data_IF_656138164716
#
_entry.id   IF_656138164716
#
_cell.length_a   1.000
_cell.length_b   1.000
_cell.length_c   1.000
_cell.angle_alpha   90.00
_cell.angle_beta   90.00
_cell.angle_gamma   90.00
#
_symmetry.space_group_name_H-M   'P 1'
#
loop_
_entity.id
_entity.type
_entity.pdbx_description
1 polymer ?
#
# COMPACT_ATOMS: atom_id res chain seq x y z
N UNK A 1 2.01 -22.17 14.01
CA UNK A 1 3.28 -22.73 13.55
C UNK A 1 4.03 -21.78 12.57
N UNK A 2 5.01 -21.73 12.15
CA UNK A 2 6.16 -20.78 11.63
C UNK A 2 5.89 -20.88 10.34
N UNK A 3 5.99 -19.92 9.08
CA UNK A 3 5.44 -20.12 7.84
C UNK A 3 6.80 -19.21 7.16
N UNK A 4 7.14 -19.98 5.60
CA UNK A 4 7.56 -19.07 4.86
C UNK A 4 6.80 -18.63 3.79
N UNK A 5 6.89 -17.32 3.26
CA UNK A 5 6.23 -16.74 1.80
C UNK A 5 7.05 -16.15 1.14
N UNK A 6 7.11 -16.17 -0.34
CA UNK A 6 7.66 -15.68 -1.52
C UNK A 6 6.69 -15.44 -2.13
N UNK A 7 5.57 -13.98 -1.89
CA UNK A 7 5.25 -12.89 -2.46
C UNK A 7 6.14 -11.85 -3.21
N UNK A 8 4.71 -11.20 -4.64
CA UNK A 8 3.56 -11.52 -4.78
C UNK A 8 3.09 -13.17 -4.97
N UNK A 9 2.22 -13.60 -4.69
CA UNK A 9 1.67 -15.34 -4.30
C UNK A 9 2.51 -16.26 -5.32
N UNK A 10 3.87 -16.88 -5.24
CA UNK A 10 4.78 -17.26 -5.60
C UNK A 10 4.64 -18.41 -5.08
N UNK A 11 5.30 -18.49 -3.64
CA UNK A 11 4.69 -19.46 -2.97
C UNK A 11 4.94 -19.19 -1.32
N UNK A 12 4.14 -20.41 -0.28
CA UNK A 12 3.72 -19.78 0.76
C UNK A 12 3.60 -21.63 1.50
N UNK A 13 4.40 -21.53 2.47
CA UNK A 13 3.99 -22.68 3.43
C UNK A 13 3.40 -22.99 4.41
N UNK A 14 1.95 -22.32 3.75
CA UNK A 14 0.90 -21.73 5.72
C UNK A 14 -0.02 -20.91 4.70
N UNK A 15 -0.92 -20.61 5.76
CA UNK A 15 -2.16 -19.65 4.98
C UNK A 15 -1.65 -18.14 4.35
N UNK A 16 -0.75 -17.59 4.84
CA UNK A 16 0.17 -16.45 4.48
C UNK A 16 0.63 -16.43 3.57
N UNK A 17 0.34 -15.34 2.37
CA UNK A 17 0.39 -15.57 0.92
C UNK A 17 1.52 -14.14 0.80
N UNK A 18 2.05 -13.53 1.80
CA UNK A 18 3.63 -12.30 1.93
C UNK A 18 2.99 -11.50 3.53
N UNK A 19 4.18 -10.78 3.39
CA UNK A 19 4.33 -9.65 4.65
C UNK A 19 3.41 -9.23 5.10
N UNK A 20 2.54 -8.85 4.23
CA UNK A 20 0.99 -8.32 4.85
C UNK A 20 -0.14 -9.00 5.75
N UNK A 21 0.15 -10.28 4.92
CA UNK A 21 -0.98 -11.32 5.93
C UNK A 21 0.28 -12.03 7.11
N UNK A 22 1.57 -12.21 7.02
CA UNK A 22 1.91 -12.57 8.32
C UNK A 22 2.13 -11.48 8.97
N UNK A 23 1.93 -10.67 8.81
CA UNK A 23 2.16 -8.79 9.93
C UNK A 23 0.63 -8.69 10.45
N UNK A 24 -0.39 -9.01 9.54
CA UNK A 24 -1.70 -9.04 10.19
C UNK A 24 -2.06 -10.23 10.99
N UNK A 25 -1.36 -11.73 10.77
CA UNK A 25 -1.35 -12.58 12.08
C UNK A 25 -1.14 -12.29 13.25
N UNK A 26 -0.13 -11.63 13.51
CA UNK A 26 1.18 -11.39 14.70
C UNK A 26 0.90 -9.74 14.73
N UNK A 27 0.32 -9.23 14.42
CA UNK A 27 -0.07 -7.65 15.16
C UNK A 27 -1.80 -7.48 15.20
N UNK A 28 -2.43 -8.40 14.53
CA UNK A 28 -4.05 -8.31 14.50
C UNK A 28 -4.91 -9.42 14.90
N UNK A 29 -4.50 -10.51 14.21
CA UNK A 29 -5.19 -11.50 14.90
C UNK A 29 -5.14 -12.50 16.04
N UNK A 30 -3.64 -12.67 16.43
CA UNK A 30 -2.95 -13.47 17.05
C UNK A 30 -2.47 -12.45 18.33
N UNK A 31 -2.48 -11.07 18.74
CA UNK A 31 -2.12 -10.42 19.55
C UNK A 31 -3.46 -9.32 19.92
N UNK A 32 -3.13 -9.36 21.55
CA UNK A 32 -4.19 -9.00 22.29
C UNK A 32 -4.11 -7.14 22.35
N UNK A 33 -4.83 -6.53 22.04
CA UNK A 33 -4.44 -5.10 21.92
C UNK A 33 -3.95 -4.72 23.73
N UNK A 34 -2.86 -3.77 23.69
CA UNK A 34 -2.00 -3.47 25.06
C UNK A 34 -1.48 -4.25 25.42
N UNK A 35 -0.90 -5.57 24.76
CA UNK A 35 0.00 -6.05 25.28
C UNK A 35 1.42 -6.27 25.06
N UNK A 36 2.01 -5.61 25.99
CA UNK A 36 3.91 -5.90 25.24
C UNK A 36 3.96 -5.00 24.43
N UNK A 37 5.00 -5.07 23.47
CA UNK A 37 5.09 -4.20 22.55
C UNK A 37 5.42 -4.64 21.44
N UNK A 38 5.38 -3.74 20.32
CA UNK A 38 5.03 -4.30 18.51
C UNK A 38 6.24 -3.60 18.09
N UNK A 39 7.11 -4.35 17.48
CA UNK A 39 8.80 -3.76 17.12
C UNK A 39 8.62 -3.62 15.26
N UNK A 40 9.22 -2.72 14.85
CA UNK A 40 9.29 -2.53 13.78
C UNK A 40 10.95 -2.06 13.14
N UNK A 41 12.07 -2.57 12.92
CA UNK A 41 12.76 -2.61 12.11
C UNK A 41 12.72 -2.34 11.14
N UNK A 42 13.30 -0.95 9.91
CA UNK A 42 12.95 -1.30 8.13
C UNK A 42 14.29 -0.18 8.00
N UNK A 43 15.03 -0.69 7.33
CA UNK A 43 15.68 0.36 6.30
C UNK A 43 15.31 1.15 5.32
N UNK A 44 14.34 1.07 5.20
CA UNK A 44 13.06 2.08 4.23
C UNK A 44 11.60 2.30 4.82
N UNK A 45 11.02 3.28 4.68
CA UNK A 45 9.89 3.76 5.15
C UNK A 45 9.01 4.79 4.07
N UNK A 46 7.44 4.31 4.01
CA UNK A 46 6.80 5.27 3.34
C UNK A 46 4.87 4.89 3.86
N UNK A 47 4.44 6.37 3.89
CA UNK A 47 2.74 5.78 4.14
C UNK A 47 2.43 4.65 4.10
N UNK A 48 2.20 4.59 3.01
CA UNK A 48 1.72 3.40 2.36
C UNK A 48 2.19 1.99 2.89
N UNK A 49 3.45 1.64 3.34
CA UNK A 49 3.64 0.61 4.50
C UNK A 49 3.01 0.76 5.33
N UNK A 50 2.41 1.68 6.17
CA UNK A 50 1.80 1.41 7.85
C UNK A 50 0.31 1.84 7.10
N UNK A 51 -0.19 2.02 6.32
CA UNK A 51 -2.08 2.29 6.17
C UNK A 51 -2.85 0.90 6.60
N UNK A 52 -1.99 0.35 6.52
CA UNK A 52 -3.06 -1.55 7.12
C UNK A 52 -3.07 -1.50 8.10
N UNK A 53 -1.79 -0.78 9.11
CA UNK A 53 -1.41 -1.18 10.12
C UNK A 53 -1.48 -0.05 11.68
N UNK A 54 -1.83 1.23 10.85
CA UNK A 54 -2.00 2.61 11.82
C UNK A 54 -3.16 2.35 13.20
N UNK A 55 -3.99 1.84 12.54
CA UNK A 55 -5.11 2.20 13.42
C UNK A 55 -5.12 0.94 14.32
N UNK A 56 -4.26 -0.23 13.96
CA UNK A 56 -3.72 -1.55 14.80
C UNK A 56 -3.14 -0.57 15.79
N UNK A 57 -1.95 0.22 15.53
CA UNK A 57 -0.68 0.65 16.49
C UNK A 57 -2.09 1.37 17.24
N UNK A 58 -2.45 2.66 16.92
CA UNK A 58 -3.50 3.37 17.94
C UNK A 58 -4.17 2.79 18.96
N UNK A 59 -4.88 1.72 18.30
CA UNK A 59 -5.69 0.57 19.48
C UNK A 59 -4.50 0.41 20.09
N UNK A 60 -3.32 -0.72 19.93
CA UNK A 60 -2.53 -0.82 20.61
C UNK A 60 -2.06 0.37 21.86
N UNK A 61 -1.55 1.38 21.56
CA UNK A 61 -1.16 2.31 22.36
C UNK A 61 -2.24 2.57 23.33
N UNK A 62 -3.52 2.71 23.04
CA UNK A 62 -4.61 3.38 23.76
C UNK A 62 -4.61 2.44 24.86
N UNK A 63 -4.86 1.01 24.69
CA UNK A 63 -4.41 -0.40 25.41
C UNK A 63 -3.19 -0.26 26.53
N UNK A 64 -2.50 0.32 26.56
CA UNK A 64 -1.18 0.55 27.14
C UNK A 64 -0.15 -0.15 26.67
N UNK A 65 -0.16 -0.67 25.95
CA UNK A 65 0.56 -1.29 24.90
C UNK A 65 1.92 -0.63 24.57
N UNK A 66 2.88 -0.75 24.03
CA UNK A 66 4.20 0.06 22.85
C UNK A 66 4.71 -0.21 21.86
N UNK A 67 5.00 0.66 21.04
CA UNK A 67 5.11 0.60 19.86
C UNK A 67 6.79 0.94 19.72
N UNK A 68 7.47 0.42 19.49
CA UNK A 68 8.78 0.78 18.98
C UNK A 68 9.48 0.47 17.16
N UNK A 69 9.91 1.96 16.85
CA UNK A 69 10.01 1.49 15.29
C UNK A 69 11.23 2.40 15.42
N UNK A 70 12.06 1.61 14.07
CA UNK A 70 13.91 1.92 13.95
C UNK A 70 13.71 2.09 12.76
N UNK A 71 13.91 3.30 12.23
CA UNK A 71 13.99 3.45 10.30
C UNK A 71 15.87 3.94 10.19
N UNK A 72 16.02 3.89 8.94
CA UNK A 72 17.29 4.22 8.31
C UNK A 72 17.06 5.87 8.08
N UNK A 73 17.71 6.47 7.91
CA UNK A 73 17.37 8.06 7.74
C UNK A 73 18.77 9.01 6.62
N UNK A 74 18.75 9.56 6.14
CA UNK A 74 19.70 10.13 5.21
C UNK A 74 19.23 11.56 4.52
N UNK A 75 20.17 12.34 4.14
CA UNK A 75 20.17 13.75 3.75
C UNK A 75 19.90 13.80 2.32
N UNK A 76 20.66 12.46 2.12
CA UNK A 76 21.04 12.10 0.37
C UNK A 76 20.69 11.00 -0.60
N UNK A 77 19.39 10.27 0.55
CA UNK A 77 18.67 9.04 0.03
C UNK A 77 17.12 9.21 0.52
N UNK A 78 15.81 8.93 -0.32
CA UNK A 78 15.21 8.27 -0.15
C UNK A 78 14.70 7.22 0.51
N UNK A 79 15.14 6.87 1.75
CA UNK A 79 15.38 5.96 2.87
C UNK A 79 13.46 6.03 3.69
N UNK A 80 13.46 7.08 4.29
CA UNK A 80 12.49 6.89 5.51
C UNK A 80 12.10 8.30 5.11
N UNK A 81 10.75 8.01 4.78
CA UNK A 81 9.70 9.54 4.69
C UNK A 81 9.15 10.70 5.96
N UNK A 82 9.01 11.64 5.99
CA UNK A 82 8.48 12.42 6.88
C UNK A 82 7.36 11.86 6.91
N UNK A 83 6.46 11.60 6.43
CA UNK A 83 5.00 11.07 6.30
C UNK A 83 4.58 10.16 6.85
N UNK A 84 5.38 9.10 7.00
CA UNK A 84 5.28 7.50 8.11
C UNK A 84 5.50 7.49 9.16
N UNK A 85 7.02 8.71 9.30
CA UNK A 85 7.50 9.33 10.88
C UNK A 85 6.59 9.67 11.45
N UNK A 86 5.53 11.03 10.77
CA UNK A 86 4.76 11.35 11.58
C UNK A 86 3.94 10.80 11.96
N UNK A 87 3.00 9.70 10.97
CA UNK A 87 1.88 9.11 11.36
C UNK A 87 2.07 7.91 12.59
N UNK A 88 3.43 7.55 12.45
CA UNK A 88 4.13 7.05 13.41
C UNK A 88 4.04 7.82 15.06
N UNK A 89 4.58 8.34 15.01
CA UNK A 89 4.52 9.50 16.39
C UNK A 89 3.07 9.75 16.95
N UNK A 90 2.28 10.13 16.10
CA UNK A 90 0.80 10.35 16.01
C UNK A 90 0.36 9.02 16.41
N UNK A 91 0.28 8.14 16.18
CA UNK A 91 0.09 6.19 16.48
C UNK A 91 0.46 6.05 17.82
N UNK A 92 1.40 7.34 18.76
CA UNK A 92 2.31 7.19 20.00
C UNK A 92 3.35 6.19 20.31
N UNK A 93 3.99 5.73 18.64
CA UNK A 93 5.23 5.26 18.39
C UNK A 93 6.56 5.82 18.80
N UNK A 94 7.18 4.63 19.53
CA UNK A 94 8.47 5.32 19.95
C UNK A 94 9.26 5.12 18.79
N UNK A 95 9.62 6.25 17.99
CA UNK A 95 10.54 5.93 16.79
C UNK A 95 11.81 6.92 17.04
N UNK A 96 12.44 5.90 16.46
CA UNK A 96 14.46 5.68 16.33
C UNK A 96 14.41 6.09 14.73
N UNK A 97 15.38 7.31 14.51
CA UNK A 97 16.47 7.19 12.92
C UNK A 97 17.62 7.13 13.11
N UNK A 98 18.14 6.23 12.22
CA UNK A 98 19.40 5.94 12.29
C UNK A 98 20.18 6.03 11.07
N UNK A 99 21.29 7.52 11.33
CA UNK A 99 21.94 7.97 10.26
C UNK A 99 23.11 7.33 10.08
N UNK A 100 23.35 6.29 9.25
CA UNK A 100 25.02 5.53 8.95
C UNK A 100 25.21 5.77 7.56
N UNK A 101 26.70 6.23 7.36
CA UNK A 101 27.17 5.63 5.98
C UNK A 101 26.60 3.82 5.43
N UNK A 102 27.00 2.99 6.78
CA UNK A 102 26.55 1.33 6.18
C UNK A 102 25.26 1.76 7.08
N UNK A 103 24.18 2.10 5.84
CA UNK A 103 22.49 1.87 6.29
C UNK A 103 21.87 0.63 7.40
N UNK A 104 21.09 1.27 8.27
CA UNK A 104 20.29 -0.02 8.67
C UNK A 104 19.38 -0.25 7.61
N UNK A 105 20.22 -1.79 7.47
CA UNK A 105 19.64 -2.50 5.97
C UNK A 105 18.69 -3.96 6.40
N UNK A 106 18.61 -3.82 8.11
CA UNK A 106 17.99 -4.94 8.16
C UNK A 106 16.28 -4.55 8.21
N UNK A 107 15.33 -5.61 7.90
CA UNK A 107 13.92 -5.61 7.97
C UNK A 107 13.42 -6.91 8.87
N UNK A 108 13.46 -6.79 10.06
CA UNK A 108 12.30 -7.29 10.73
C UNK A 108 11.45 -6.78 11.40
N UNK A 109 10.10 -7.64 11.75
CA UNK A 109 8.96 -7.39 12.75
C UNK A 109 8.37 -7.97 13.55
N UNK A 110 8.09 -7.45 14.78
CA UNK A 110 7.40 -8.82 15.77
C UNK A 110 6.73 -8.37 16.44
N UNK A 111 6.40 -9.09 17.86
CA UNK A 111 6.12 -8.69 19.36
C UNK A 111 6.69 -9.18 20.22
N UNK A 112 6.77 -8.67 21.47
CA UNK A 112 7.08 -9.18 22.48
C UNK A 112 5.78 -9.41 23.70
N UNK A 113 5.06 -10.23 23.66
CA UNK A 113 3.77 -10.26 24.69
C UNK A 113 3.70 -11.27 25.90
N UNK A 114 2.73 -11.38 26.36
CA UNK A 114 2.44 -12.23 27.64
C UNK A 114 2.89 -13.58 26.78
N UNK A 115 3.09 -14.03 25.53
CA UNK A 115 2.65 -15.19 25.11
C UNK A 115 4.66 -15.58 24.38
N UNK A 116 5.30 -15.03 24.72
CA UNK A 116 6.34 -14.84 24.35
C UNK A 116 7.06 -13.56 23.24
N UNK A 117 8.28 -14.31 22.61
CA UNK A 117 8.30 -12.65 21.60
C UNK A 117 8.55 -14.03 20.16
N UNK A 118 7.69 -13.07 19.64
CA UNK A 118 7.35 -13.57 17.87
C UNK A 118 8.43 -12.73 17.01
N UNK A 119 9.06 -13.05 16.00
CA UNK A 119 10.09 -12.69 15.22
C UNK A 119 9.37 -12.54 13.82
N UNK A 120 9.51 -11.70 12.77
CA UNK A 120 9.37 -11.93 11.01
C UNK A 120 10.82 -11.34 10.83
N UNK A 121 11.57 -12.45 10.20
CA UNK A 121 12.14 -11.96 9.06
C UNK A 121 12.49 -11.75 7.70
N UNK A 122 12.39 -10.79 6.99
CA UNK A 122 12.11 -10.38 5.61
C UNK A 122 13.21 -9.23 4.60
N UNK A 123 13.04 -9.50 3.55
CA UNK A 123 13.42 -8.50 2.48
C UNK A 123 12.42 -7.43 2.57
N UNK A 124 11.43 -7.51 2.72
CA UNK A 124 10.00 -6.48 2.78
C UNK A 124 10.89 -5.38 3.40
N UNK A 125 10.61 -4.33 3.19
CA UNK A 125 10.20 -2.97 4.37
C UNK A 125 8.84 -2.40 4.09
N UNK A 126 9.30 -1.21 5.17
CA UNK A 126 8.19 -0.67 5.61
C UNK A 126 7.43 -0.20 4.53
N UNK A 127 7.33 -0.13 3.70
CA UNK A 127 7.09 0.37 2.53
C UNK A 127 5.82 0.15 1.49
N UNK A 128 5.22 0.72 0.61
CA UNK A 128 4.28 0.35 -0.67
C UNK A 128 4.56 -1.10 -1.12
N UNK A 129 5.47 -0.96 -1.56
CA UNK A 129 6.39 -1.82 -2.81
C UNK A 129 6.20 -3.22 -1.85
N UNK A 130 7.54 -2.83 -0.66
CA UNK A 130 7.47 -4.15 -0.05
C UNK A 130 6.32 -4.83 0.64
N UNK A 131 5.13 -4.00 0.34
CA UNK A 131 4.12 -4.53 1.64
C UNK A 131 3.11 -5.15 0.08
N UNK A 132 3.60 -4.87 -1.14
CA UNK A 132 2.40 -5.57 -2.21
C UNK A 132 3.34 -6.11 -3.52
N UNK A 133 3.91 -5.49 -4.89
CA UNK A 133 4.47 -6.12 -5.58
C UNK A 133 5.69 -6.42 -5.75
N UNK A 134 6.89 -6.28 -5.01
CA UNK A 134 8.34 -6.88 -4.87
C UNK A 134 7.88 -8.59 -4.49
N UNK A 135 9.31 -8.86 -5.31
CA UNK A 135 9.19 -10.24 -4.68
C UNK A 135 10.10 -10.20 -3.29
N UNK A 136 9.28 -10.78 -2.40
CA UNK A 136 9.63 -10.50 -1.18
C UNK A 136 9.87 -12.12 -0.45
N UNK A 137 10.82 -12.83 0.50
CA UNK A 137 10.74 -13.45 1.01
C UNK A 137 10.44 -13.11 2.54
N UNK A 138 9.55 -14.00 2.96
CA UNK A 138 9.46 -13.44 4.53
C UNK A 138 9.24 -15.12 5.38
N UNK A 139 9.74 -14.61 6.54
CA UNK A 139 9.88 -15.88 7.73
C UNK A 139 9.59 -15.38 8.90
N UNK A 140 8.27 -15.94 9.19
CA UNK A 140 7.57 -16.02 10.62
C UNK A 140 8.26 -17.08 11.50
N UNK A 141 8.81 -16.80 12.74
CA UNK A 141 9.22 -17.57 13.99
C UNK A 141 8.15 -17.11 14.86
N UNK A 142 7.90 -18.54 15.23
CA UNK A 142 6.37 -18.44 16.45
C UNK A 142 7.63 -18.26 18.14
N UNK A 143 6.59 -17.93 19.58
CA UNK A 143 7.41 -18.35 20.27
C UNK A 143 8.28 -19.40 21.07
N UNK A 144 7.50 -20.55 20.70
CA UNK A 144 8.15 -21.69 21.11
C UNK A 144 9.82 -21.50 20.29
N UNK A 145 9.71 -21.34 18.78
CA UNK A 145 11.19 -21.81 18.27
C UNK A 145 12.02 -20.24 18.60
N UNK A 146 11.36 -19.05 18.77
CA UNK A 146 12.16 -17.64 19.21
C UNK A 146 12.88 -18.15 20.54
N UNK A 147 12.34 -18.78 21.43
CA UNK A 147 12.45 -19.69 22.57
C UNK A 147 13.66 -20.11 22.56
N UNK A 148 13.50 -21.62 21.79
CA UNK A 148 14.54 -22.59 21.52
C UNK A 148 15.82 -21.59 20.72
N UNK A 149 15.65 -20.35 20.33
CA UNK A 149 17.04 -20.12 19.09
C UNK A 149 17.65 -18.99 20.57
N UNK A 150 17.02 -18.63 21.58
CA UNK A 150 17.07 -17.70 22.31
C UNK A 150 17.11 -16.50 21.99
N UNK A 151 16.32 -16.20 21.01
CA UNK A 151 15.66 -14.48 20.62
C UNK A 151 15.01 -13.64 21.29
N UNK A 152 15.14 -12.66 21.74
CA UNK A 152 14.90 -11.48 22.66
C UNK A 152 14.86 -10.31 21.79
N UNK A 153 13.62 -9.93 22.12
CA UNK A 153 13.01 -8.43 21.12
C UNK A 153 13.90 -7.28 21.88
N UNK A 154 13.79 -7.35 23.22
CA UNK A 154 14.51 -6.26 24.14
C UNK A 154 15.96 -6.12 24.38
N UNK A 155 16.66 -7.58 24.49
CA UNK A 155 18.43 -7.28 24.25
C UNK A 155 18.58 -7.18 23.07
N UNK A 156 17.89 -7.47 21.71
CA UNK A 156 18.17 -7.05 20.66
C UNK A 156 18.37 -5.52 20.79
N UNK A 157 16.76 -5.02 20.74
CA UNK A 157 16.77 -3.27 20.70
C UNK A 157 17.49 -2.92 21.93
N UNK A 158 18.17 -3.36 22.82
CA UNK A 158 18.81 -3.06 23.75
C UNK A 158 20.36 -2.70 23.58
N UNK A 159 21.22 -4.03 22.80
CA UNK A 159 22.34 -3.46 22.11
C UNK A 159 22.32 -2.83 20.44
N UNK A 160 21.47 -2.74 20.11
CA UNK A 160 21.12 -1.64 18.37
C UNK A 160 21.12 -0.46 19.28
N UNK A 161 20.65 -0.18 20.20
CA UNK A 161 20.65 1.31 20.69
C UNK A 161 22.03 2.04 21.54
N UNK A 162 22.87 0.87 22.42
CA UNK A 162 24.09 0.72 23.29
C UNK A 162 25.12 1.26 21.92
N UNK A 163 24.93 0.57 20.57
CA UNK A 163 25.83 1.07 19.65
C UNK A 163 26.07 2.29 19.48
N UNK A 164 27.51 2.64 19.68
CA UNK A 164 27.86 4.23 18.88
C UNK A 164 26.94 4.69 18.05
N UNK A 165 25.98 4.07 17.64
CA UNK A 165 25.45 5.32 15.70
C UNK A 165 24.66 6.16 16.24
N UNK A 166 25.07 7.02 15.44
CA UNK A 166 24.07 8.32 15.49
C UNK A 166 22.45 8.26 15.19
N UNK A 167 22.11 7.65 16.29
CA UNK A 167 20.67 7.94 16.64
C UNK A 167 19.76 9.40 16.84
N UNK A 168 18.77 9.40 16.14
CA UNK A 168 17.96 10.56 16.17
C UNK A 168 16.48 10.25 16.74
N UNK A 169 15.71 11.12 17.75
CA UNK A 169 14.67 10.87 18.03
C UNK A 169 13.73 12.21 17.79
N UNK A 170 12.78 11.66 16.70
CA UNK A 170 12.08 12.82 16.05
C UNK A 170 10.76 13.02 16.97
N UNK A 171 10.13 14.39 17.27
CA UNK A 171 9.14 14.50 18.18
C UNK A 171 8.18 16.01 16.98
N UNK A 172 7.39 15.34 17.33
CA UNK A 172 6.32 16.16 16.77
C UNK A 172 6.04 18.00 17.35
N UNK A 173 6.87 18.34 18.46
CA UNK A 173 6.54 19.76 19.15
C UNK A 173 7.88 20.67 18.08
N UNK A 174 8.69 19.87 17.23
CA UNK A 174 9.82 20.20 16.72
C UNK A 174 10.21 19.75 15.54
N UNK A 175 9.33 20.17 14.20
CA UNK A 175 9.68 19.35 13.06
C UNK A 175 10.81 20.11 11.99
N UNK A 176 11.74 20.63 12.75
CA UNK A 176 12.94 21.35 12.70
C UNK A 176 13.95 21.03 12.84
N UNK A 177 13.75 19.91 13.61
CA UNK A 177 15.36 19.30 14.47
C UNK A 177 15.74 18.26 13.49
N UNK A 178 17.09 17.93 13.76
CA UNK A 178 17.88 17.37 13.13
C UNK A 178 17.18 16.20 12.25
N UNK A 179 16.56 15.43 13.18
CA UNK A 179 16.11 14.17 13.06
C UNK A 179 15.17 14.37 11.39
N UNK A 180 14.66 15.25 11.55
CA UNK A 180 13.37 15.45 9.84
C UNK A 180 13.87 15.63 9.17
N UNK A 181 15.37 16.20 8.79
CA UNK A 181 15.89 16.43 7.54
C UNK A 181 17.15 15.14 7.24
N UNK A 182 16.76 14.12 8.00
CA UNK A 182 16.75 13.07 7.49
C UNK A 182 16.05 11.97 6.66
N UNK A 183 15.02 12.76 6.71
CA UNK A 183 13.83 11.89 6.39
C UNK A 183 13.14 13.09 4.80
N UNK A 184 13.23 12.20 3.64
CA UNK A 184 12.09 12.74 2.55
C UNK A 184 10.73 13.09 2.40
N UNK A 185 10.27 14.12 1.49
CA UNK A 185 9.08 14.59 1.47
C UNK A 185 8.54 13.53 0.45
N UNK A 186 7.12 12.76 1.06
CA UNK A 186 6.39 12.24 -0.38
C UNK A 186 5.92 12.71 -1.29
N UNK A 187 5.79 14.22 -0.51
CA UNK A 187 4.69 14.59 -1.37
C UNK A 187 5.28 15.97 -2.29
N UNK A 188 6.91 16.20 -2.48
CA UNK A 188 7.97 16.88 -3.04
C UNK A 188 7.61 16.95 -4.89
N UNK A 189 7.28 17.98 -5.35
CA UNK A 189 6.94 18.28 -6.37
C UNK A 189 8.33 17.55 -7.55
N UNK A 190 9.03 17.63 -6.91
CA UNK A 190 10.65 17.37 -8.01
C UNK A 190 10.47 15.34 -8.37
N UNK A 191 9.12 14.69 -7.39
CA UNK A 191 9.27 13.14 -7.84
C UNK A 191 8.93 13.27 -8.76
N UNK A 192 9.87 12.49 -10.29
CA UNK A 192 9.74 11.69 -10.95
C UNK A 192 9.18 10.43 -11.55
N UNK A 193 8.19 9.69 -11.88
CA UNK A 193 7.47 8.73 -12.01
C UNK A 193 8.91 7.58 -12.56
N UNK A 194 9.32 7.01 -11.71
CA UNK A 194 10.22 5.90 -12.80
C UNK A 194 9.58 4.58 -13.28
N UNK A 195 10.63 4.47 -14.38
CA UNK A 195 10.00 4.19 -15.64
C UNK A 195 9.86 2.34 -15.00
N UNK A 196 10.05 2.29 -13.64
CA UNK A 196 9.41 0.42 -13.18
C UNK A 196 8.32 0.59 -12.51
N UNK A 197 7.88 2.34 -12.19
CA UNK A 197 6.71 2.46 -11.75
C UNK A 197 5.33 3.00 -12.63
N UNK A 198 5.86 2.57 -14.22
CA UNK A 198 5.05 3.07 -15.07
C UNK A 198 4.57 1.54 -15.80
N UNK A 199 3.46 1.28 -14.67
CA UNK A 199 2.26 0.13 -14.84
C UNK A 199 0.85 0.49 -15.05
N UNK A 200 0.50 -0.72 -15.62
CA UNK A 200 -1.20 -0.64 -16.34
C UNK A 200 -1.86 -1.43 -15.19
N UNK A 201 -2.87 -0.92 -14.65
CA UNK A 201 -3.56 -2.29 -13.91
C UNK A 201 -4.68 -2.39 -14.18
N UNK A 202 -4.95 -4.24 -15.03
CA UNK A 202 -5.60 -4.39 -15.47
C UNK A 202 -7.04 -4.85 -14.38
N UNK A 203 -8.20 -4.62 -14.41
CA UNK A 203 -9.66 -5.04 -13.61
C UNK A 203 -10.63 -5.18 -14.55
N UNK A 204 -10.95 -6.66 -14.20
CA UNK A 204 -12.45 -7.24 -14.58
C UNK A 204 -13.80 -6.23 -13.84
N UNK A 205 -14.48 -6.10 -14.20
CA UNK A 205 -15.66 -5.53 -13.82
C UNK A 205 -16.70 -5.97 -13.46
N UNK A 206 -17.21 -6.10 -12.19
CA UNK A 206 -18.14 -6.52 -10.91
C UNK A 206 -19.51 -5.91 -11.39
N UNK A 207 -20.67 -6.59 -11.27
CA UNK A 207 -21.77 -5.93 -11.33
C UNK A 207 -21.41 -4.64 -10.22
N UNK A 208 -21.14 -4.41 -8.89
CA UNK A 208 -20.86 -3.71 -8.32
C UNK A 208 -20.39 -2.61 -8.49
N UNK A 209 -19.70 -2.84 -9.51
CA UNK A 209 -18.82 -1.40 -10.13
C UNK A 209 -19.45 -0.61 -11.36
N UNK A 210 -20.52 -1.85 -11.84
CA UNK A 210 -20.92 -0.85 -13.18
C UNK A 210 -22.69 -0.80 -13.25
N UNK A 211 -23.42 -1.21 -11.93
CA UNK A 211 -24.67 -1.04 -12.12
C UNK A 211 -24.99 0.34 -11.86
N UNK A 212 -24.44 1.07 -11.43
CA UNK A 212 -24.64 2.81 -11.73
C UNK A 212 -23.95 3.31 -13.02
N UNK A 213 -23.55 2.95 -13.45
CA UNK A 213 -22.64 3.34 -15.19
C UNK A 213 -24.04 2.94 -15.77
N UNK A 214 -24.66 1.64 -15.80
CA UNK A 214 -25.99 1.24 -16.46
C UNK A 214 -27.36 1.45 -16.08
N UNK A 215 -27.32 2.05 -15.11
CA UNK A 215 -28.71 2.87 -14.64
C UNK A 215 -29.00 3.99 -15.05
N UNK A 216 -30.76 3.74 -16.03
CA UNK A 216 -31.33 4.97 -16.14
C UNK A 216 -31.32 6.12 -15.46
N UNK A 217 -31.06 6.96 -16.43
CA UNK A 217 -30.71 8.48 -15.38
C UNK A 217 -32.17 8.95 -14.66
N UNK A 218 -31.64 9.76 -14.04
CA UNK A 218 -32.65 10.14 -12.80
C UNK A 218 -33.29 9.00 -12.00
N UNK A 219 -33.36 7.38 -12.33
CA UNK A 219 -33.60 6.62 -11.30
C UNK A 219 -32.62 6.23 -10.10
N UNK A 220 -33.38 5.36 -9.38
CA UNK A 220 -32.92 4.92 -7.74
C UNK A 220 -31.86 4.28 -8.04
N UNK A 221 -31.71 3.63 -8.81
CA UNK A 221 -30.32 2.34 -9.35
C UNK A 221 -29.58 3.51 -9.31
N UNK A 222 -29.24 4.07 -9.79
CA UNK A 222 -28.30 5.47 -10.28
C UNK A 222 -27.87 5.93 -8.80
N UNK A 223 -28.43 6.10 -7.59
CA UNK A 223 -28.02 6.58 -6.72
C UNK A 223 -27.05 6.19 -5.81
N UNK A 224 -26.23 6.60 -4.86
CA UNK A 224 -25.23 6.51 -3.71
C UNK A 224 -23.80 6.96 -4.47
N UNK A 225 -22.77 6.12 -3.60
CA UNK A 225 -21.60 6.34 -4.20
C UNK A 225 -20.93 5.00 -5.37
N UNK A 226 -20.34 6.04 -6.09
CA UNK A 226 -19.72 5.10 -7.67
C UNK A 226 -18.24 4.54 -7.75
N UNK A 227 -17.71 3.35 -7.30
CA UNK A 227 -16.54 3.15 -7.39
C UNK A 227 -16.26 1.69 -8.34
N UNK A 228 -14.79 1.91 -8.40
CA UNK A 228 -14.17 0.63 -8.80
C UNK A 228 -13.74 0.13 -7.70
N UNK A 229 -14.06 -1.33 -7.45
CA UNK A 229 -13.05 -1.88 -6.21
C UNK A 229 -11.96 -2.67 -6.90
N UNK A 230 -11.00 -2.54 -6.16
CA UNK A 230 -9.41 -2.17 -7.05
C UNK A 230 -9.28 -3.45 -5.89
N UNK A 231 -7.49 -4.48 -6.20
CA UNK A 231 -7.58 -5.07 -5.13
C UNK A 231 -6.60 -4.54 -3.52
N UNK A 232 -6.61 -5.81 -2.83
CA UNK A 232 -5.87 -5.38 -1.21
C UNK A 232 -4.90 -4.88 -1.31
N UNK A 233 -4.12 -5.61 -2.42
CA UNK A 233 -2.44 -4.99 -2.06
C UNK A 233 -1.97 -3.59 -3.55
N UNK A 234 -2.65 -2.74 -3.21
CA UNK A 234 -2.25 -1.51 -3.92
C UNK A 234 -1.79 -0.85 -3.73
N UNK A 235 -0.58 -0.91 -2.77
CA UNK A 235 -0.05 0.07 -1.68
C UNK A 235 0.93 0.49 -2.41
N UNK A 236 1.55 0.20 -3.72
CA UNK A 236 2.67 1.11 -4.39
C UNK A 236 2.06 1.70 -6.20
N UNK A 237 1.01 1.22 -6.14
CA UNK A 237 0.13 1.52 -6.93
C UNK A 237 -0.63 3.15 -7.48
N UNK A 238 -0.93 3.42 -6.12
CA UNK A 238 -0.99 4.96 -5.77
C UNK A 238 -0.04 5.78 -4.88
N UNK A 239 -0.07 7.30 -5.06
CA UNK A 239 0.38 8.31 -3.89
C UNK A 239 0.25 7.75 -2.65
N UNK A 240 0.86 8.61 -1.36
CA UNK A 240 0.72 8.03 -0.23
C UNK A 240 -1.16 8.61 0.47
N UNK A 241 -1.53 7.43 0.67
CA UNK A 241 -3.37 7.73 1.07
C UNK A 241 -3.35 8.58 2.61
N UNK A 242 -2.96 9.81 2.28
CA UNK A 242 -2.62 10.62 4.05
C UNK A 242 -3.93 11.52 3.94
N UNK A 243 -4.80 11.27 3.20
CA UNK A 243 -6.07 12.21 3.79
C UNK A 243 -7.13 10.99 4.29
N UNK A 244 -7.41 10.63 5.50
CA UNK A 244 -8.32 10.48 6.27
C UNK A 244 -9.37 10.82 6.35
N UNK A 245 -10.27 9.68 6.43
CA UNK A 245 -11.50 10.58 6.67
C UNK A 245 -12.22 10.98 8.18
N UNK A 246 -12.83 12.43 8.22
CA UNK A 246 -13.52 13.38 9.24
C UNK A 246 -14.95 12.70 9.85
N UNK A 247 -15.30 11.61 9.04
CA UNK A 247 -16.53 11.20 9.28
C UNK A 247 -16.80 9.44 9.15
N UNK A 248 -17.57 8.79 9.84
CA UNK A 248 -17.13 7.43 9.40
C UNK A 248 -16.35 7.04 10.81
N UNK A 249 -17.55 5.78 11.34
CA UNK A 249 -16.60 4.88 12.43
C UNK A 249 -15.55 4.04 11.82
N UNK A 250 -15.53 3.58 10.76
CA UNK A 250 -14.44 2.85 10.17
C UNK A 250 -13.63 3.98 9.48
N UNK A 251 -12.32 3.66 9.46
CA UNK A 251 -10.66 4.37 9.41
C UNK A 251 -10.49 3.93 8.09
N UNK A 252 -10.67 5.00 7.21
CA UNK A 252 -10.24 5.09 5.61
C UNK A 252 -8.83 6.07 5.13
N UNK A 253 -8.11 5.64 4.23
CA UNK A 253 -7.00 6.49 3.72
C UNK A 253 -7.32 7.00 2.54
N UNK A 254 -7.19 7.78 1.83
CA UNK A 254 -7.43 8.98 0.84
C UNK A 254 -6.20 9.11 -0.06
N UNK A 255 -5.93 9.04 -1.46
CA UNK A 255 -5.28 10.24 -2.02
C UNK A 255 -5.96 10.67 -3.33
N UNK A 256 -5.76 12.17 -3.30
CA UNK A 256 -6.99 12.56 -4.85
C UNK A 256 -5.91 12.61 -6.15
N UNK A 257 -6.10 12.21 -7.07
CA UNK A 257 -5.01 12.00 -8.10
C UNK A 257 -6.05 12.75 -9.44
N UNK A 258 -5.50 12.78 -10.63
CA UNK A 258 -6.24 13.18 -11.69
C UNK A 258 -6.25 12.22 -12.82
N UNK A 259 -7.45 11.52 -12.72
CA UNK A 259 -7.99 10.94 -13.73
C UNK A 259 -8.23 11.10 -15.15
N UNK A 260 -7.40 10.84 -15.94
CA UNK A 260 -8.05 11.23 -17.71
C UNK A 260 -9.21 9.41 -17.94
N UNK A 261 -10.34 10.12 -18.03
CA UNK A 261 -11.46 8.98 -18.48
C UNK A 261 -11.45 8.72 -20.07
N UNK A 262 -10.92 8.55 -20.47
CA UNK A 262 -10.26 8.23 -22.33
C UNK A 262 -11.59 8.32 -23.25
N UNK A 263 -12.29 7.51 -22.31
CA UNK A 263 -13.61 6.64 -23.54
C UNK A 263 -14.72 7.74 -22.93
N UNK A 264 -14.56 8.72 -21.80
CA UNK A 264 -15.52 9.94 -21.77
C UNK A 264 -15.06 11.10 -22.47
N UNK A 265 -13.59 11.17 -22.78
CA UNK A 265 -12.87 12.54 -23.10
C UNK A 265 -12.98 13.45 -22.16
N UNK A 266 -12.90 12.96 -20.71
CA UNK A 266 -13.07 13.91 -19.66
C UNK A 266 -11.94 13.54 -18.76
N UNK A 267 -11.89 14.48 -17.63
CA UNK A 267 -10.41 14.34 -16.51
C UNK A 267 -11.46 14.77 -15.28
N UNK A 268 -10.92 14.13 -14.46
CA UNK A 268 -11.37 14.57 -13.25
C UNK A 268 -9.95 14.97 -12.43
N UNK A 269 -9.70 15.75 -12.03
CA UNK A 269 -8.53 16.47 -11.03
C UNK A 269 -8.66 16.22 -10.20
N UNK A 270 -9.68 15.31 -9.02
CA UNK A 270 -9.75 15.74 -7.69
C UNK A 270 -10.49 13.46 -7.54
N UNK A 271 -9.92 12.79 -8.47
CA UNK A 271 -10.68 11.42 -8.18
C UNK A 271 -10.08 10.81 -7.10
N UNK A 272 -10.76 10.68 -6.13
CA UNK A 272 -10.48 9.92 -4.61
C UNK A 272 -10.55 8.30 -5.21
N UNK A 273 -9.04 7.65 -4.84
CA UNK A 273 -8.32 6.48 -4.22
C UNK A 273 -8.70 6.76 -2.73
N UNK A 274 -9.29 5.20 -2.22
CA UNK A 274 -9.21 4.78 -1.01
C UNK A 274 -9.52 3.53 -0.52
N UNK A 275 -8.49 3.50 0.63
CA UNK A 275 -8.41 2.47 1.16
C UNK A 275 -9.18 1.82 2.67
N UNK A 276 -9.50 1.12 2.71
CA UNK A 276 -10.36 0.93 3.53
C UNK A 276 -10.20 -0.04 5.14
N UNK A 277 -9.35 0.56 5.82
CA UNK A 277 -8.21 -0.17 6.50
C UNK A 277 -9.27 -1.11 8.11
N UNK A 278 -10.41 -0.87 8.44
CA UNK A 278 -11.38 -1.13 9.10
C UNK A 278 -12.82 -2.31 8.46
N UNK A 279 -12.50 -1.90 6.94
CA UNK A 279 -13.96 -2.82 6.86
C UNK A 279 -13.02 -4.12 5.48
N UNK A 280 -13.26 -4.16 4.69
CA UNK A 280 -12.58 -5.53 3.88
C UNK A 280 -11.32 -5.31 3.17
N UNK A 281 -10.57 -4.43 3.87
CA UNK A 281 -9.09 -3.93 3.21
C UNK A 281 -9.05 -3.56 1.76
N UNK A 282 -9.75 -3.41 1.34
CA UNK A 282 -10.03 -3.19 -0.55
C UNK A 282 -9.69 -1.61 -0.59
N UNK A 283 -8.84 -1.64 -1.73
CA UNK A 283 -8.84 -0.19 -2.40
C UNK A 283 -10.27 0.08 -3.42
N UNK A 284 -10.77 1.61 -3.48
CA UNK A 284 -11.19 1.76 -4.17
C UNK A 284 -11.16 3.34 -5.26
N UNK A 285 -11.66 2.99 -6.08
CA UNK A 285 -11.08 4.67 -6.97
C UNK A 285 -12.73 4.72 -7.52
N UNK A 286 -12.77 6.51 -7.01
CA UNK A 286 -14.26 6.56 -7.09
C UNK A 286 -14.54 6.96 -9.20
N UNK A 287 -15.32 6.42 -9.21
CA UNK A 287 -16.12 6.49 -10.67
C UNK A 287 -16.85 7.55 -10.63
N UNK A 288 -17.49 7.95 -10.28
CA UNK A 288 -18.51 8.95 -10.11
C UNK A 288 -18.57 9.68 -11.98
N UNK A 289 -17.85 9.94 -12.17
CA UNK A 289 -17.84 10.92 -13.60
C UNK A 289 -18.36 9.41 -15.03
N UNK A 290 -18.43 7.82 -14.65
CA UNK A 290 -18.78 7.19 -15.65
C UNK A 290 -20.40 6.52 -15.30
N UNK A 291 -20.68 7.55 -14.26
CA UNK A 291 -22.43 7.52 -14.00
C UNK A 291 -23.44 7.61 -15.32
N UNK A 292 -24.42 6.54 -15.82
CA UNK A 292 -25.13 6.73 -16.62
C UNK A 292 -24.12 6.52 -18.20
N UNK A 293 -23.08 6.59 -18.09
CA UNK A 293 -22.59 6.58 -19.20
C UNK A 293 -22.72 5.71 -20.30
N UNK A 294 -23.31 4.35 -19.35
CA UNK A 294 -23.35 2.98 -20.09
C UNK A 294 -22.26 2.29 -20.74
N UNK A 295 -20.57 2.89 -20.71
CA UNK A 295 -19.98 3.14 -21.70
C UNK A 295 -19.27 1.06 -21.06
N UNK A 296 -19.52 0.60 -19.81
CA UNK A 296 -19.24 -0.79 -19.63
C UNK A 296 -20.38 -1.50 -19.07
N UNK A 297 -20.14 -2.68 -18.83
CA UNK A 297 -21.11 -3.68 -18.16
C UNK A 297 -20.57 -4.88 -17.46
N UNK A 298 -20.76 -6.04 -16.52
CA UNK A 298 -20.15 -6.47 -15.79
C UNK A 298 -19.50 -7.67 -16.91
N UNK A 299 -18.71 -7.96 -16.27
CA UNK A 299 -17.94 -8.89 -17.23
C UNK A 299 -16.94 -7.83 -18.13
N UNK A 300 -16.72 -6.88 -18.43
CA UNK A 300 -15.75 -5.72 -18.83
C UNK A 300 -14.49 -5.69 -18.24
N UNK A 301 -13.85 -4.78 -18.84
CA UNK A 301 -12.41 -4.50 -18.43
C UNK A 301 -12.00 -3.02 -18.12
N UNK A 302 -11.65 -3.01 -17.10
CA UNK A 302 -11.08 -1.45 -16.90
C UNK A 302 -9.48 -1.18 -17.02
N UNK A 303 -8.59 -0.09 -17.60
CA UNK A 303 -6.99 -0.70 -17.47
C UNK A 303 -7.36 0.97 -17.25
N UNK A 304 -6.37 1.06 -16.03
CA UNK A 304 -5.93 2.11 -14.93
C UNK A 304 -4.32 2.17 -15.36
N UNK A 305 -4.66 3.25 -15.98
CA UNK A 305 -2.32 3.32 -16.09
C UNK A 305 -1.66 4.31 -15.22
N UNK A 306 -1.19 4.39 -14.77
CA UNK A 306 -0.04 5.09 -14.21
C UNK A 306 0.90 5.70 -15.15
N UNK A 307 0.83 7.24 -15.35
CA UNK A 307 1.44 7.98 -16.11
C UNK A 307 2.24 9.19 -15.70
N UNK A 308 2.15 9.60 -14.19
CA UNK A 308 3.01 10.37 -13.41
C UNK A 308 2.60 10.11 -12.00
N UNK A 309 3.07 10.88 -10.85
CA UNK A 309 2.96 10.29 -9.96
C UNK A 309 1.42 10.67 -9.28
N UNK A 310 1.09 11.40 -9.52
CA UNK A 310 -0.59 11.63 -9.03
C UNK A 310 -1.62 11.55 -10.32
N UNK A 311 -0.74 10.99 -11.87
CA UNK A 311 -2.08 11.25 -12.75
C UNK A 311 -1.89 9.79 -13.44
N UNK A 312 -3.27 9.68 -13.95
CA UNK A 312 -3.60 8.24 -14.42
C UNK A 312 -4.30 8.71 -15.60
N UNK A 313 -4.75 7.12 -16.01
CA UNK A 313 -5.46 7.45 -17.64
C UNK A 313 -6.11 6.08 -17.33
N UNK A 314 -7.66 5.96 -17.47
CA UNK A 314 -8.79 5.10 -17.78
C UNK A 314 -9.37 4.49 -18.92
N UNK A 315 -9.18 4.22 -19.42
CA UNK A 315 -9.50 2.89 -20.62
C UNK A 315 -9.95 1.93 -19.71
N UNK A 316 -11.74 1.96 -21.08
CA UNK A 316 -12.43 0.26 -20.58
C UNK A 316 -12.91 -0.12 -22.09
N UNK A 317 -12.99 -1.92 -21.82
CA UNK A 317 -12.73 -2.65 -22.83
C UNK A 317 -14.18 -3.53 -22.94
N UNK A 318 -14.41 -3.64 -23.74
CA UNK A 318 -15.76 -4.84 -23.69
C UNK A 318 -15.35 -6.08 -23.72
N UNK A 319 -16.23 -7.24 -23.40
CA UNK A 319 -15.42 -8.35 -22.90
C UNK A 319 -15.52 -8.64 -24.41
N UNK A 320 -16.40 -8.65 -25.58
CA UNK A 320 -15.88 -8.82 -27.16
C UNK A 320 -14.78 -8.35 -27.80
N UNK A 321 -14.10 -7.35 -27.12
CA UNK A 321 -13.34 -6.90 -27.93
C UNK A 321 -12.06 -7.51 -28.27
N UNK A 322 -10.78 -7.15 -29.30
CA UNK A 322 -9.79 -7.73 -29.73
C UNK A 322 -8.83 -7.23 -28.42
N UNK A 323 -9.06 -6.16 -27.84
CA UNK A 323 -8.18 -5.88 -26.44
C UNK A 323 -8.44 -6.72 -25.85
N UNK A 324 -10.09 -6.69 -25.14
CA UNK A 324 -10.38 -7.32 -23.46
C UNK A 324 -9.57 -8.60 -23.76
N UNK A 325 -9.25 -9.42 -25.19
CA UNK A 325 -9.38 -11.19 -25.15
C UNK A 325 -7.99 -11.13 -25.01
N UNK A 326 -6.71 -10.36 -25.64
CA UNK A 326 -5.58 -9.95 -25.46
C UNK A 326 -4.99 -9.98 -23.86
N UNK A 327 -5.94 -8.85 -22.91
CA UNK A 327 -4.97 -8.41 -22.12
C UNK A 327 -5.58 -9.39 -21.09
N UNK A 328 -6.73 -10.35 -21.06
CA UNK A 328 -7.09 -11.23 -20.03
C UNK A 328 -6.61 -11.95 -19.36
N UNK A 329 -5.67 -12.85 -20.03
CA UNK A 329 -4.75 -13.60 -19.55
C UNK A 329 -3.61 -12.78 -18.43
N UNK A 330 -3.93 -11.67 -18.76
CA UNK A 330 -3.03 -11.13 -17.56
C UNK A 330 -3.25 -10.70 -16.57
N UNK A 331 -4.92 -10.76 -16.23
CA UNK A 331 -5.47 -10.56 -14.42
C UNK A 331 -5.84 -11.79 -13.68
N UNK A 332 -4.23 -12.81 -13.56
CA UNK A 332 -4.34 -13.43 -12.83
C UNK A 332 -4.28 -13.92 -11.35
N UNK A 333 -4.61 -12.93 -10.80
CA UNK A 333 -4.91 -12.64 -9.70
C UNK A 333 -6.69 -12.76 -9.47
N UNK A 334 -7.70 -13.02 -8.60
CA UNK A 334 -8.89 -13.09 -7.89
C UNK A 334 -8.95 -12.00 -6.96
N UNK A 335 -10.08 -11.26 -6.69
CA UNK A 335 -10.48 -10.84 -5.48
C UNK A 335 -11.79 -11.36 -5.13
N UNK A 336 -11.81 -11.46 -4.09
CA UNK A 336 -13.18 -11.78 -3.32
C UNK A 336 -13.57 -13.13 -4.11
N UNK A 337 -14.90 -13.84 -3.99
CA UNK A 337 -15.71 -15.04 -4.28
C UNK A 337 -16.32 -14.78 -5.40
N UNK A 338 -17.06 -13.71 -6.25
CA UNK A 338 -17.11 -13.77 -7.46
C UNK A 338 -16.93 -13.16 -8.88
N UNK A 339 -15.72 -14.12 -8.85
CA UNK A 339 -15.04 -14.34 -10.14
C UNK A 339 -14.33 -12.79 -10.94
N UNK A 340 -14.20 -11.82 -9.56
CA UNK A 340 -14.03 -10.89 -9.88
C UNK A 340 -11.95 -10.81 -10.61
N UNK A 341 -11.30 -10.25 -11.24
CA UNK A 341 -9.93 -10.74 -11.36
C UNK A 341 -9.15 -9.22 -11.30
N UNK A 342 -8.14 -9.29 -11.30
CA UNK A 342 -7.03 -8.01 -11.48
C UNK A 342 -5.32 -8.40 -11.71
N UNK A 343 -4.45 -7.82 -12.55
CA UNK A 343 -3.08 -7.85 -12.87
C UNK A 343 -2.84 -6.73 -12.94
N UNK A 344 -0.91 -6.33 -13.41
CA UNK A 344 -0.41 -5.48 -13.77
C UNK A 344 0.38 -5.98 -14.73
N UNK A 345 0.94 -4.86 -15.55
CA UNK A 345 1.77 -4.85 -16.99
C UNK A 345 2.38 -3.75 -17.24
N UNK A 346 3.32 -3.34 -17.45
CA UNK A 346 4.21 -1.97 -18.30
C UNK A 346 3.51 -1.31 -19.06
N UNK A 347 3.58 -0.49 -18.85
CA UNK A 347 2.44 0.56 -19.90
C UNK A 347 3.28 0.65 -21.22
N UNK A 348 4.11 0.12 -21.46
CA UNK A 348 4.89 0.17 -22.52
C UNK A 348 4.54 -1.40 -23.22
N UNK A 349 4.60 -2.51 -22.80
CA UNK A 349 3.74 -3.80 -23.50
C UNK A 349 2.32 -3.09 -23.46
N UNK A 350 1.42 -2.58 -22.29
CA UNK A 350 -0.08 -2.90 -22.73
C UNK A 350 -0.44 -1.75 -23.91
N UNK A 351 0.73 -0.44 -24.01
CA UNK A 351 0.67 0.35 -25.47
C UNK A 351 0.55 -0.59 -26.65
N UNK A 352 1.64 -1.41 -26.69
CA UNK A 352 1.46 -2.34 -28.23
C UNK A 352 0.58 -3.21 -28.18
N UNK A 353 -0.02 -3.95 -27.12
CA UNK A 353 -1.24 -4.89 -26.94
C UNK A 353 -2.03 -4.21 -27.51
N UNK A 354 -2.23 -2.53 -27.48
CA UNK A 354 -3.62 -2.16 -27.92
C UNK A 354 -3.62 -1.44 -28.97
N UNK A 355 -2.28 -1.51 -29.41
CA UNK A 355 -2.39 -0.44 -30.45
C UNK A 355 -1.98 1.15 -30.54
N UNK A 356 -1.20 1.03 -29.45
CA UNK A 356 -1.23 2.75 -29.07
C UNK A 356 0.57 2.95 -29.47
N UNK A 357 0.35 3.93 -29.52
CA UNK A 357 2.66 4.39 -29.73
C UNK A 357 2.89 4.41 -28.26
N UNK A 358 2.57 4.69 -27.60
CA UNK A 358 2.61 5.42 -26.20
C UNK A 358 0.96 5.55 -24.81
N UNK A 359 1.18 4.66 -23.57
CA UNK A 359 0.50 5.44 -22.71
C UNK A 359 0.61 6.69 -21.78
N UNK A 360 -0.20 7.54 -21.83
CA UNK A 360 0.05 8.93 -21.29
C UNK A 360 0.38 9.50 -22.72
N UNK A 361 0.21 10.89 -22.42
CA UNK A 361 -0.17 12.14 -23.53
C UNK A 361 1.08 12.29 -24.38
N UNK A 362 1.38 12.06 -25.35
CA UNK A 362 1.69 12.62 -26.84
C UNK A 362 0.92 13.94 -26.85
N UNK A 363 1.32 14.74 -26.25
CA UNK A 363 0.25 15.93 -25.48
C UNK A 363 1.16 17.05 -24.75
N UNK A 364 2.49 17.09 -25.51
CA UNK A 364 3.22 17.82 -25.15
C UNK A 364 4.29 18.27 -26.38
N UNK A 365 3.83 18.20 -27.65
CA UNK A 365 4.82 18.79 -29.02
C UNK A 365 3.99 18.61 -29.98
N UNK A 366 3.29 20.08 -30.23
CA UNK A 366 2.77 21.22 -31.53
C UNK A 366 1.83 21.79 -30.72
N UNK A 367 2.55 23.17 -29.98
CA UNK A 367 2.09 24.29 -30.73
C UNK A 367 3.33 25.26 -30.32
#
# INVERSE_FOLDING_TARGET
MNELTLHPNVYATGHSKGLVNILERIWVREHTPGDGTMFIVSGFGNYNGGVRFFDTFKQHRDHGGEIIAVFAGSTSSRLTSKQVVKEMLECGANVHIVNRKRLLHAKCYGTRSTLGDSLIVTSGNFTGPGMSQNVEMSVLLEPASTADMNFSWSEMMGNMLDQNWVFYRPDLADLNAPAWQLLYDEQAADIVLDDTNEMTMLLRLSHSDTARINAMPGSKAGKGTQYFWLSKDCYDFFPPLTIRNKRGHKATYSCAVQMNYVDLGAADNQCRVTFEAENNLDFRLGTGPLRYSRLVGEGDLAAISRVGETSYELRLYRQASTEYVALFPYMVHMIGHQGKRYGYMPNAEFAAMIGLPSIGRSRAVRR
#
